data_IF_400927056271
#
_entry.id   IF_400927056271
#
_cell.length_a   1.000
_cell.length_b   1.000
_cell.length_c   1.000
_cell.angle_alpha   90.00
_cell.angle_beta   90.00
_cell.angle_gamma   90.00
#
_symmetry.space_group_name_H-M   'P 1'
#
loop_
_entity.id
_entity.type
_entity.pdbx_description
1 polymer ?
#
# COMPACT_ATOMS: atom_id res chain seq x y z
N UNK A 1 -0.05 -8.82 -13.33
CA UNK A 1 1.69 -9.54 -13.80
C UNK A 1 1.57 -10.54 -14.31
N UNK A 2 1.18 -11.69 -13.45
CA UNK A 2 1.77 -12.67 -13.94
C UNK A 2 0.97 -13.32 -15.58
N UNK A 3 -0.06 -12.92 -15.39
CA UNK A 3 -0.90 -12.85 -16.82
C UNK A 3 -0.03 -12.41 -18.21
N UNK A 4 0.08 -11.42 -17.58
CA UNK A 4 0.68 -10.11 -18.76
C UNK A 4 2.13 -10.67 -19.05
N UNK A 5 3.14 -10.99 -18.40
CA UNK A 5 3.94 -12.02 -18.68
C UNK A 5 3.98 -13.43 -19.62
N UNK A 6 3.24 -13.97 -18.79
CA UNK A 6 2.66 -15.27 -19.47
C UNK A 6 2.27 -15.03 -20.95
N UNK A 7 1.61 -14.42 -21.15
CA UNK A 7 1.09 -13.64 -22.37
C UNK A 7 2.00 -12.97 -23.33
N UNK A 8 3.19 -11.79 -22.82
CA UNK A 8 3.82 -11.76 -23.70
C UNK A 8 5.13 -12.91 -23.75
N UNK A 9 5.62 -13.57 -22.96
CA UNK A 9 6.62 -14.70 -23.06
C UNK A 9 5.95 -16.06 -24.40
N UNK A 10 5.11 -15.96 -24.08
CA UNK A 10 4.22 -17.00 -25.33
C UNK A 10 4.19 -16.03 -26.77
N UNK A 11 4.42 -15.30 -26.69
CA UNK A 11 3.80 -14.15 -27.84
C UNK A 11 5.09 -13.88 -28.26
N UNK A 12 6.43 -13.94 -27.97
CA UNK A 12 7.35 -13.84 -28.22
C UNK A 12 8.13 -15.34 -28.48
N UNK A 13 7.85 -16.16 -27.47
CA UNK A 13 8.50 -17.83 -28.35
C UNK A 13 7.58 -18.19 -29.65
N UNK A 14 6.64 -17.67 -29.51
CA UNK A 14 5.93 -18.24 -30.97
C UNK A 14 6.00 -17.29 -32.28
N UNK A 15 7.02 -15.98 -32.12
CA UNK A 15 7.18 -15.09 -32.97
C UNK A 15 6.11 -14.40 -33.46
N UNK A 16 4.81 -13.92 -32.77
CA UNK A 16 4.03 -13.09 -33.57
C UNK A 16 4.18 -11.92 -33.57
N UNK A 17 4.15 -11.24 -35.21
CA UNK A 17 3.95 -9.89 -35.16
C UNK A 17 4.37 -8.66 -34.35
N UNK A 18 3.65 -8.24 -32.92
CA UNK A 18 3.91 -7.28 -32.17
C UNK A 18 4.59 -7.98 -31.03
N UNK A 19 5.46 -8.97 -30.77
CA UNK A 19 5.78 -9.67 -29.59
C UNK A 19 6.64 -8.69 -29.02
N UNK A 20 7.27 -7.97 -29.54
CA UNK A 20 8.47 -6.55 -28.84
C UNK A 20 7.89 -5.69 -27.99
N UNK A 21 6.41 -5.28 -28.68
CA UNK A 21 5.87 -4.28 -28.31
C UNK A 21 5.33 -4.89 -26.75
N UNK A 22 4.43 -6.34 -27.08
CA UNK A 22 4.03 -6.70 -25.61
C UNK A 22 5.33 -7.08 -24.87
N UNK A 23 6.12 -7.58 -24.98
CA UNK A 23 7.49 -7.46 -23.96
C UNK A 23 7.54 -5.80 -23.35
N UNK A 24 7.84 -4.96 -24.00
CA UNK A 24 7.92 -3.53 -23.69
C UNK A 24 7.01 -2.93 -22.57
N UNK A 25 5.22 -3.56 -23.13
CA UNK A 25 4.25 -3.17 -22.21
C UNK A 25 4.08 -4.28 -20.84
N UNK A 26 4.88 -5.54 -20.84
CA UNK A 26 5.05 -6.50 -19.91
C UNK A 26 6.22 -5.45 -19.12
N UNK A 27 6.93 -5.20 -19.27
CA UNK A 27 8.11 -4.58 -18.28
C UNK A 27 7.65 -3.07 -17.71
N UNK A 28 7.50 -1.98 -18.65
CA UNK A 28 6.61 -1.43 -18.30
C UNK A 28 5.61 -1.37 -16.83
N UNK A 29 4.93 -2.09 -17.23
CA UNK A 29 3.24 -2.49 -16.12
C UNK A 29 3.98 -3.24 -14.97
N UNK A 30 4.84 -4.46 -15.25
CA UNK A 30 5.54 -5.20 -14.04
C UNK A 30 6.71 -4.20 -13.32
N UNK A 31 7.15 -3.22 -13.70
CA UNK A 31 7.70 -2.23 -12.98
C UNK A 31 6.93 -1.25 -12.18
N UNK A 32 5.91 -1.09 -12.64
CA UNK A 32 5.32 0.10 -12.20
C UNK A 32 4.39 -0.32 -10.63
N UNK A 33 3.93 -1.86 -11.35
CA UNK A 33 3.19 -2.30 -9.99
C UNK A 33 4.00 -3.08 -8.92
N UNK A 34 5.19 -3.41 -9.53
CA UNK A 34 6.25 -3.65 -8.13
C UNK A 34 6.48 -2.96 -7.08
N UNK A 35 6.86 -1.40 -7.90
CA UNK A 35 6.97 -0.41 -7.37
C UNK A 35 6.20 -0.31 -6.33
N UNK A 36 5.03 -0.84 -6.63
CA UNK A 36 3.60 0.21 -6.01
C UNK A 36 2.90 -0.66 -5.06
N UNK A 37 3.35 -2.30 -5.15
CA UNK A 37 3.23 -3.34 -4.16
C UNK A 37 3.81 -2.97 -3.50
N UNK A 38 5.55 -2.65 -3.42
CA UNK A 38 6.24 -2.52 -2.35
C UNK A 38 6.59 -1.42 -1.35
N UNK A 39 5.20 -0.76 -1.86
CA UNK A 39 5.33 0.92 -0.79
C UNK A 39 3.75 0.35 -0.05
N UNK A 40 3.02 -0.40 -0.94
CA UNK A 40 1.74 -0.91 -0.40
C UNK A 40 2.23 -1.86 0.80
N UNK A 41 3.45 -2.88 1.03
CA UNK A 41 3.66 -3.37 1.60
C UNK A 41 4.14 -3.39 2.86
N UNK A 42 5.45 -1.90 2.52
CA UNK A 42 5.76 -1.64 2.99
C UNK A 42 4.57 -0.66 4.44
N UNK A 43 3.62 0.39 3.90
CA UNK A 43 2.40 0.50 4.50
C UNK A 43 1.76 -0.33 5.61
N UNK A 44 1.87 -1.54 5.26
CA UNK A 44 0.88 -2.27 5.67
C UNK A 44 1.84 -3.22 6.78
N UNK A 45 3.22 -3.28 6.67
CA UNK A 45 4.27 -3.48 7.59
C UNK A 45 3.91 -2.78 8.69
N UNK A 46 4.28 -1.19 8.66
CA UNK A 46 4.44 -0.45 9.43
C UNK A 46 2.86 -0.27 10.23
N UNK A 47 1.92 -0.48 9.71
CA UNK A 47 0.84 -0.74 10.66
C UNK A 47 0.72 -1.78 11.49
N UNK A 48 0.86 -3.00 10.70
CA UNK A 48 1.14 -3.88 12.07
C UNK A 48 2.02 -4.04 12.65
N UNK A 49 3.36 -3.07 12.32
CA UNK A 49 4.46 -3.19 13.48
C UNK A 49 4.06 -2.21 14.63
N UNK A 50 3.45 -1.22 13.96
CA UNK A 50 2.79 -0.02 14.93
C UNK A 50 1.91 -0.96 16.04
N UNK A 51 0.55 -1.28 16.03
CA UNK A 51 -0.14 -2.57 16.29
C UNK A 51 0.41 -2.95 17.24
N UNK A 52 1.58 -3.60 16.79
CA UNK A 52 2.52 -4.79 17.94
C UNK A 52 3.40 -3.71 18.90
N UNK A 53 3.63 -2.34 18.58
CA UNK A 53 4.63 -1.65 19.50
C UNK A 53 3.85 -0.41 20.14
N UNK A 54 2.30 -0.41 19.87
CA UNK A 54 1.89 1.16 20.61
C UNK A 54 0.54 0.85 21.00
N UNK A 55 0.09 -0.14 22.26
CA UNK A 55 -1.09 -0.56 22.67
C UNK A 55 -2.12 1.00 23.03
N UNK A 56 -0.61 1.69 23.27
CA UNK A 56 -1.85 3.30 23.60
C UNK A 56 -2.31 3.77 22.58
N UNK A 57 -1.94 3.33 21.18
CA UNK A 57 -3.59 4.10 20.05
C UNK A 57 -4.33 3.14 19.56
N UNK A 58 -4.81 2.08 20.48
CA UNK A 58 -5.56 1.33 20.41
C UNK A 58 -6.92 2.21 21.52
N UNK A 59 -6.38 2.87 22.30
CA UNK A 59 -7.09 3.77 23.58
C UNK A 59 -7.35 4.94 22.67
N UNK A 60 -6.68 5.03 21.77
CA UNK A 60 -7.30 6.72 20.89
C UNK A 60 -8.34 6.70 20.87
N UNK A 61 -8.98 5.38 19.93
CA UNK A 61 -10.36 5.00 19.59
C UNK A 61 -11.49 5.13 20.64
N UNK A 62 -10.89 4.34 21.75
CA UNK A 62 -11.63 4.22 22.65
C UNK A 62 -11.73 5.16 23.51
N UNK A 63 -10.92 6.04 23.84
CA UNK A 63 -10.68 7.55 24.30
C UNK A 63 -11.78 8.52 23.63
N UNK A 64 -12.38 8.65 22.22
CA UNK A 64 -12.77 9.62 21.57
C UNK A 64 -14.85 9.00 21.77
N UNK A 65 -14.72 7.58 22.07
CA UNK A 65 -16.06 7.10 22.25
C UNK A 65 -16.28 7.06 23.91
N UNK A 66 -15.42 6.97 24.30
CA UNK A 66 -15.78 7.16 26.27
C UNK A 66 -16.32 8.24 26.37
N UNK A 67 -15.79 9.52 25.70
CA UNK A 67 -15.52 10.83 26.13
C UNK A 67 -16.27 11.42 25.00
N UNK A 68 -16.75 11.14 24.13
CA UNK A 68 -17.97 11.38 23.01
C UNK A 68 -17.39 12.42 21.98
N UNK A 69 -16.54 12.57 22.01
CA UNK A 69 -15.57 13.15 20.58
C UNK A 69 -13.94 13.83 20.93
N UNK A 70 -13.45 14.44 20.02
CA UNK A 70 -11.94 14.54 20.01
C UNK A 70 -11.39 15.57 21.22
N UNK A 71 -10.64 14.85 22.24
CA UNK A 71 -10.21 14.99 23.51
C UNK A 71 -9.13 16.03 23.11
N UNK A 72 -8.18 16.48 22.44
CA UNK A 72 -7.41 17.54 22.35
C UNK A 72 -7.42 18.48 21.99
N UNK A 73 -7.28 18.84 23.64
CA UNK A 73 -7.93 20.97 23.73
C UNK A 73 -6.11 21.77 23.20
N UNK A 74 -6.83 22.68 23.11
CA UNK A 74 -5.50 23.76 22.23
C UNK A 74 -4.75 23.95 23.69
N UNK A 75 -3.53 23.74 23.30
CA UNK A 75 -2.38 23.90 24.65
C UNK A 75 -3.12 25.60 25.00
N UNK A 76 -3.17 26.68 24.00
CA UNK A 76 -3.64 27.81 24.88
C UNK A 76 -4.73 27.46 25.62
N UNK A 77 -5.99 27.13 25.52
CA UNK A 77 -7.47 26.79 26.42
C UNK A 77 -6.06 26.03 28.05
N UNK A 78 -6.93 27.36 28.65
CA UNK A 78 -6.32 27.00 30.47
C UNK A 78 -7.28 25.97 30.71
N UNK A 79 -7.02 25.06 30.67
CA UNK A 79 -7.57 24.05 31.40
C UNK A 79 -7.86 24.00 32.93
N UNK A 80 -8.36 24.65 33.41
CA UNK A 80 -8.14 25.00 35.34
C UNK A 80 -7.92 24.09 36.07
#
# INVERSE_FOLDING_TARGET
MVSVISRSSRSYCIGLRNSDLELAWATFICSRLSRENWFLLEALNDHFALLRLNPSLLNVGRAIFDMGGYQIESPIEKNW
#
